data_IF_179274838421
#
_entry.id   IF_179274838421
#
_cell.length_a   1.000
_cell.length_b   1.000
_cell.length_c   1.000
_cell.angle_alpha   90.00
_cell.angle_beta   90.00
_cell.angle_gamma   90.00
#
_symmetry.space_group_name_H-M   'P 1'
#
loop_
_entity.id
_entity.type
_entity.pdbx_description
1 polymer ?
#
# COMPACT_ATOMS: atom_id res chain seq x y z
N UNK A 1 -7.05 -16.99 6.50
CA UNK A 1 -6.28 -15.75 6.43
C UNK A 1 -5.37 -15.56 5.16
N UNK A 2 -5.76 -14.63 5.16
CA UNK A 2 -5.12 -14.11 3.71
C UNK A 2 -3.83 -13.08 3.97
N UNK A 3 -3.02 -13.26 4.54
CA UNK A 3 -1.83 -12.55 4.79
C UNK A 3 -1.16 -12.91 3.50
N UNK A 4 -1.31 -13.81 2.96
CA UNK A 4 -0.46 -14.22 1.45
C UNK A 4 -0.96 -13.23 0.57
N UNK A 5 -1.80 -12.61 0.99
CA UNK A 5 -2.40 -11.42 -0.19
C UNK A 5 -1.88 -10.08 -0.33
N UNK A 6 -1.18 -10.06 1.06
CA UNK A 6 -0.23 -8.81 1.52
C UNK A 6 1.03 -9.04 0.69
N UNK A 7 1.56 -8.37 -0.57
CA UNK A 7 2.69 -8.65 -0.82
C UNK A 7 3.98 -8.18 0.63
N UNK A 8 4.85 -9.12 0.84
CA UNK A 8 6.16 -8.84 1.82
C UNK A 8 6.71 -7.47 1.58
N UNK A 9 7.16 -7.08 0.23
CA UNK A 9 7.29 -5.87 0.21
C UNK A 9 6.49 -4.56 0.27
N UNK A 10 4.98 -4.68 0.33
CA UNK A 10 3.81 -3.66 0.50
C UNK A 10 4.31 -3.55 1.92
N UNK A 11 4.43 -4.98 2.85
CA UNK A 11 4.10 -4.57 4.17
C UNK A 11 5.27 -4.08 5.08
N UNK A 12 6.20 -4.08 4.60
CA UNK A 12 7.24 -3.80 4.92
C UNK A 12 7.65 -2.19 4.43
N UNK A 13 7.20 -1.98 3.09
CA UNK A 13 7.27 0.13 2.55
C UNK A 13 6.21 0.73 3.68
N UNK A 14 5.19 -0.39 4.45
CA UNK A 14 4.06 0.44 4.51
C UNK A 14 4.75 0.78 6.70
N UNK A 15 5.10 -0.13 6.57
CA UNK A 15 5.68 -0.51 8.20
C UNK A 15 7.13 0.62 8.66
N UNK A 16 7.45 1.09 7.67
CA UNK A 16 8.44 2.37 7.47
C UNK A 16 8.27 3.46 7.15
N UNK A 17 6.75 3.19 6.95
CA UNK A 17 6.14 5.02 6.06
C UNK A 17 5.18 4.98 7.01
N UNK A 18 4.37 5.58 8.37
CA UNK A 18 3.96 5.76 9.21
C UNK A 18 2.76 6.37 8.29
N UNK A 19 2.27 7.83 7.44
CA UNK A 19 1.50 8.65 7.10
C UNK A 19 1.04 7.56 5.90
N UNK A 20 1.62 6.52 5.58
CA UNK A 20 1.38 5.58 4.62
C UNK A 20 0.36 4.49 5.43
N UNK A 21 1.04 3.84 6.37
CA UNK A 21 -0.05 3.01 7.07
C UNK A 21 -0.98 3.76 7.80
N UNK A 22 -1.04 4.84 8.64
CA UNK A 22 -2.36 5.17 8.53
C UNK A 22 -3.30 5.48 7.60
N UNK A 23 -2.77 5.88 6.88
CA UNK A 23 -4.14 6.26 5.41
C UNK A 23 -4.50 4.97 4.91
N UNK A 24 -3.74 3.54 5.05
CA UNK A 24 -3.93 2.69 4.88
C UNK A 24 -4.96 1.89 5.33
N UNK A 25 -4.44 2.01 7.13
CA UNK A 25 -5.23 1.46 8.14
C UNK A 25 -7.35 2.14 7.99
N UNK A 26 -6.77 3.29 7.55
CA UNK A 26 -8.51 3.59 7.24
C UNK A 26 -9.02 4.02 6.05
N UNK A 27 -8.50 2.95 5.42
CA UNK A 27 -9.02 2.75 4.08
C UNK A 27 -10.63 1.39 4.52
N UNK A 28 -11.25 1.52 3.08
CA UNK A 28 -12.60 0.62 3.78
C UNK A 28 -11.79 -1.00 3.09
N UNK A 29 -12.55 -1.35 2.83
CA UNK A 29 -12.53 -2.87 2.71
C UNK A 29 -12.04 -3.07 1.28
N UNK A 30 -13.02 -2.15 0.54
CA UNK A 30 -12.85 -2.52 -1.10
C UNK A 30 -11.92 -1.31 -1.58
N UNK A 31 -11.48 -0.62 -0.75
CA UNK A 31 -10.22 0.35 -0.91
C UNK A 31 -8.89 -0.19 -0.68
N UNK A 32 -8.95 -1.05 0.63
CA UNK A 32 -7.54 -1.64 0.79
C UNK A 32 -7.39 -3.11 -0.64
N UNK A 33 -8.55 -3.52 -0.67
CA UNK A 33 -8.40 -4.28 -1.66
C UNK A 33 -7.92 -3.97 -2.98
N UNK A 34 -8.25 -2.83 -3.34
CA UNK A 34 -7.57 -2.78 -4.75
C UNK A 34 -6.70 -1.84 -4.40
N UNK A 35 -5.87 -1.23 -3.25
CA UNK A 35 -4.50 -1.40 -3.22
C UNK A 35 -3.61 -2.74 -3.08
N UNK A 36 -4.19 -3.30 -2.37
CA UNK A 36 -3.50 -4.96 -2.86
C UNK A 36 -3.25 -5.30 -4.30
N UNK A 37 -4.11 -5.34 -4.94
CA UNK A 37 -4.27 -5.61 -6.36
C UNK A 37 -3.36 -4.83 -6.81
N UNK A 38 -2.62 -3.17 -6.47
CA UNK A 38 -1.79 -2.61 -7.23
C UNK A 38 -0.73 -3.30 -7.06
N UNK A 39 -0.30 -3.30 -5.30
CA UNK A 39 0.96 -3.79 -4.55
C UNK A 39 1.51 -5.03 -5.68
N UNK A 40 0.40 -5.96 -6.08
CA UNK A 40 0.45 -7.45 -6.78
C UNK A 40 1.43 -7.21 -7.92
N UNK A 41 0.68 -6.34 -8.73
CA UNK A 41 0.98 -5.94 -9.94
C UNK A 41 2.05 -5.10 -10.13
N UNK A 42 3.06 -4.34 -9.53
CA UNK A 42 3.97 -3.48 -9.18
C UNK A 42 5.42 -4.49 -9.81
N UNK A 43 6.45 -3.90 -10.44
CA UNK A 43 7.45 -4.90 -10.50
C UNK A 43 8.86 -4.47 -10.14
N UNK A 44 8.80 -3.51 -9.17
CA UNK A 44 10.14 -2.83 -8.48
C UNK A 44 10.23 -2.03 -7.32
N UNK A 45 10.70 -2.53 -6.72
CA UNK A 45 11.05 -1.85 -5.37
C UNK A 45 10.77 -0.07 -5.62
N UNK A 46 11.27 0.34 -6.98
CA UNK A 46 10.72 1.95 -6.93
C UNK A 46 9.42 1.48 -7.22
N UNK A 47 8.16 0.96 -7.75
CA UNK A 47 6.96 1.21 -7.94
C UNK A 47 6.01 0.72 -7.07
N UNK A 48 7.09 -0.08 -5.51
CA UNK A 48 6.17 -0.20 -4.78
C UNK A 48 6.57 0.97 -3.61
N UNK A 49 7.05 1.35 -3.58
CA UNK A 49 7.43 2.97 -2.89
C UNK A 49 6.99 3.70 -3.28
N UNK A 50 6.85 3.94 -4.91
CA UNK A 50 5.49 5.12 -5.38
C UNK A 50 4.31 4.79 -4.56
N UNK A 51 3.95 3.89 -4.83
CA UNK A 51 2.71 3.25 -4.43
C UNK A 51 2.38 3.60 -3.18
N UNK A 52 3.30 3.11 -2.09
CA UNK A 52 3.12 3.70 -0.62
C UNK A 52 3.19 5.09 -0.14
N UNK A 53 4.21 5.80 -1.08
CA UNK A 53 4.25 7.02 -1.26
C UNK A 53 3.18 8.07 -1.76
N UNK A 54 1.71 7.30 -2.67
CA UNK A 54 0.75 7.54 -2.72
C UNK A 54 -0.41 7.67 -2.11
N UNK A 55 0.17 6.57 -0.75
CA UNK A 55 -0.95 6.79 0.42
C UNK A 55 -1.07 7.61 1.02
N UNK A 56 0.21 7.69 1.28
CA UNK A 56 1.15 9.09 2.09
C UNK A 56 0.51 10.64 2.24
N UNK A 57 0.79 10.36 0.49
CA UNK A 57 0.15 11.58 0.07
C UNK A 57 -0.85 11.68 -0.80
N UNK A 58 -2.12 11.37 -0.38
CA UNK A 58 -3.30 11.50 -1.51
C UNK A 58 -3.31 12.83 -1.66
N UNK A 59 -3.56 12.64 -3.12
CA UNK A 59 -3.65 14.15 -3.98
C UNK A 59 -4.94 14.44 -3.63
N UNK A 60 -4.85 15.88 -4.05
CA UNK A 60 -5.79 16.22 -3.72
C UNK A 60 -5.97 17.02 -4.36
N UNK A 61 -5.53 17.11 -4.84
CA UNK A 61 -5.64 17.80 -5.56
C UNK A 61 -5.65 17.73 -5.34
#
# INVERSE_FOLDING_TARGET
>A
MDFYKVPVGFGMALAVNEPAMNAYSKMTEAQKQDILKKAHNVRSEKEMHDLVNSLAHPTMQ
#
